data_IF_080844504160
#
_entry.id   IF_080844504160
#
_cell.length_a   1.000
_cell.length_b   1.000
_cell.length_c   1.000
_cell.angle_alpha   90.00
_cell.angle_beta   90.00
_cell.angle_gamma   90.00
#
_symmetry.space_group_name_H-M   'P 1'
#
loop_
_entity.id
_entity.type
_entity.pdbx_description
1 polymer ?
#
# COMPACT_ATOMS: atom_id res chain seq x y z
N UNK A 1 2.86 20.78 -15.55
CA UNK A 1 2.07 20.50 -14.56
C UNK A 1 2.96 19.68 -13.39
N UNK A 2 2.84 19.57 -12.67
CA UNK A 2 3.77 18.59 -11.41
C UNK A 2 3.06 17.41 -11.19
N UNK A 3 3.76 16.29 -11.04
CA UNK A 3 4.20 14.51 -11.36
C UNK A 3 2.62 14.53 -10.33
N UNK A 4 2.81 15.13 -9.24
CA UNK A 4 1.27 15.29 -8.26
C UNK A 4 0.41 15.29 -8.45
N UNK A 5 -0.14 16.49 -9.39
CA UNK A 5 -1.23 16.85 -10.30
C UNK A 5 -1.78 16.34 -11.08
N UNK A 6 -0.86 15.36 -12.27
CA UNK A 6 -1.14 14.51 -12.59
C UNK A 6 -1.98 12.97 -12.35
N UNK A 7 -1.03 12.90 -11.09
CA UNK A 7 -1.62 11.92 -10.40
C UNK A 7 -2.99 12.06 -9.95
N UNK A 8 -2.68 13.03 -9.21
CA UNK A 8 -4.39 13.58 -9.02
C UNK A 8 -5.39 13.43 -9.77
N UNK A 9 -5.37 14.54 -10.65
CA UNK A 9 -6.47 14.37 -12.00
C UNK A 9 -6.39 13.10 -12.71
N UNK A 10 -5.89 12.02 -12.37
CA UNK A 10 -6.01 10.81 -12.97
C UNK A 10 -6.91 9.91 -11.92
N UNK A 11 -6.72 10.04 -10.53
CA UNK A 11 -7.54 9.78 -9.84
C UNK A 11 -9.31 9.93 -9.73
N UNK A 12 -8.97 11.68 -10.02
CA UNK A 12 -10.66 12.11 -10.36
C UNK A 12 -11.32 12.05 -11.49
N UNK A 13 -10.53 11.39 -12.31
CA UNK A 13 -11.07 10.81 -13.61
C UNK A 13 -11.23 9.31 -13.48
N UNK A 14 -10.32 9.12 -12.80
CA UNK A 14 -10.97 7.44 -12.41
C UNK A 14 -12.53 7.43 -11.52
N UNK A 15 -12.22 8.17 -10.34
CA UNK A 15 -13.87 8.22 -9.72
C UNK A 15 -14.57 8.78 -10.70
N UNK A 16 -14.89 9.34 -11.77
CA UNK A 16 -15.87 9.52 -12.63
C UNK A 16 -16.12 8.68 -13.54
N UNK A 17 -15.42 8.11 -14.14
CA UNK A 17 -15.21 6.66 -14.74
C UNK A 17 -15.96 5.48 -14.16
N UNK A 18 -16.08 5.43 -13.08
CA UNK A 18 -16.35 4.47 -12.12
C UNK A 18 -17.75 4.68 -11.67
N UNK A 19 -18.06 5.74 -12.17
CA UNK A 19 -19.90 6.57 -11.90
C UNK A 19 -19.78 7.28 -10.02
N UNK A 20 -19.06 7.60 -9.68
CA UNK A 20 -18.69 8.27 -8.27
C UNK A 20 -18.83 9.78 -8.51
N UNK A 21 -19.91 10.20 -7.95
CA UNK A 21 -19.93 11.50 -7.69
C UNK A 21 -18.93 11.79 -7.05
N UNK A 22 -18.47 13.39 -6.88
CA UNK A 22 -17.22 13.54 -5.79
C UNK A 22 -17.53 15.10 -6.08
N UNK A 23 -17.14 15.46 -4.70
CA UNK A 23 -16.50 17.15 -4.68
C UNK A 23 -15.28 17.61 -4.11
N UNK A 24 -13.99 18.15 -4.60
CA UNK A 24 -13.48 18.78 -3.88
C UNK A 24 -13.60 19.54 -2.56
N UNK A 25 -12.68 19.37 -1.41
CA UNK A 25 -13.00 20.48 -0.93
C UNK A 25 -11.44 20.83 -0.34
N UNK A 26 -11.66 21.87 -0.37
CA UNK A 26 -10.50 23.35 -0.81
C UNK A 26 -10.00 24.06 -2.01
N UNK A 27 -9.04 24.66 -1.53
CA UNK A 27 -8.72 25.57 -2.87
C UNK A 27 -8.24 24.77 -4.11
N UNK A 28 -9.00 24.70 -5.15
CA UNK A 28 -8.86 24.15 -6.23
C UNK A 28 -8.15 25.03 -7.14
N UNK A 29 -7.93 26.34 -7.02
CA UNK A 29 -7.77 27.21 -7.94
C UNK A 29 -6.78 27.33 -8.88
N UNK A 30 -5.67 26.43 -8.47
CA UNK A 30 -4.31 26.21 -8.93
C UNK A 30 -4.33 24.70 -9.36
N UNK A 31 -5.50 23.82 -9.50
CA UNK A 31 -5.60 22.23 -9.68
C UNK A 31 -5.89 22.26 -11.04
N UNK A 32 -5.22 21.26 -11.76
CA UNK A 32 -4.31 20.64 -11.49
C UNK A 32 -2.69 20.88 -11.60
N UNK A 33 -2.20 22.01 -11.79
CA UNK A 33 -0.79 22.14 -12.12
C UNK A 33 -0.24 22.16 -10.74
N UNK A 34 -0.85 22.73 -9.43
CA UNK A 34 -0.47 22.93 -8.47
C UNK A 34 -1.44 21.61 -7.33
N UNK A 35 -0.88 20.53 -7.22
CA UNK A 35 -1.73 19.89 -6.20
C UNK A 35 -0.99 19.66 -4.92
N UNK A 36 -2.20 19.86 -3.53
CA UNK A 36 -1.40 19.50 -2.06
C UNK A 36 -1.03 18.12 -2.04
N UNK A 37 -0.46 17.94 -1.01
CA UNK A 37 0.12 16.69 -0.51
C UNK A 37 -1.06 15.55 -0.33
N UNK A 38 -2.03 16.33 0.35
CA UNK A 38 -3.36 15.36 0.51
C UNK A 38 -4.54 16.08 0.38
N UNK A 39 -5.07 15.31 -0.68
CA UNK A 39 -6.57 15.66 -1.30
C UNK A 39 -7.79 15.49 -0.63
N UNK A 40 -8.43 16.61 -0.25
CA UNK A 40 -9.64 15.98 0.39
C UNK A 40 -10.82 15.95 -0.74
N UNK A 41 -11.58 14.74 -0.54
CA UNK A 41 -12.67 14.28 -1.52
C UNK A 41 -14.00 14.25 -0.83
N UNK A 42 -15.16 14.63 -1.33
CA UNK A 42 -16.12 14.50 -0.79
C UNK A 42 -17.30 13.39 -1.60
N UNK A 43 -17.27 12.50 -1.39
CA UNK A 43 -18.25 11.57 -2.18
C UNK A 43 -18.95 11.07 -1.10
N UNK A 44 -20.69 10.35 -1.76
CA UNK A 44 -21.71 9.63 -1.66
C UNK A 44 -21.53 8.62 -0.14
N UNK A 45 -22.46 8.69 1.03
CA UNK A 45 -22.45 7.49 1.78
C UNK A 45 -22.72 6.20 0.89
N UNK A 46 -22.84 5.93 -0.22
CA UNK A 46 -23.50 4.42 -0.65
C UNK A 46 -22.16 4.31 -1.66
N UNK A 47 -20.95 5.29 -1.81
CA UNK A 47 -19.66 5.01 -2.68
C UNK A 47 -18.60 4.41 -1.88
N UNK A 48 -18.51 5.28 -0.47
CA UNK A 48 -17.69 5.32 0.63
C UNK A 48 -17.37 3.79 0.45
N UNK A 49 -18.45 2.37 1.02
CA UNK A 49 -17.28 0.97 0.55
C UNK A 49 -16.91 0.59 -0.45
N UNK A 50 -16.79 1.36 -1.57
CA UNK A 50 -16.28 1.19 -2.79
C UNK A 50 -14.61 1.71 -3.02
N UNK A 51 -14.18 2.75 -2.17
CA UNK A 51 -13.10 3.74 -1.99
C UNK A 51 -12.07 2.35 -1.98
N UNK A 52 -11.66 1.63 -1.29
CA UNK A 52 -10.91 1.09 -0.69
C UNK A 52 -11.10 -0.19 -2.28
N UNK A 53 -11.31 -0.54 -2.76
CA UNK A 53 -11.35 -1.19 -4.14
C UNK A 53 -10.89 -0.39 -5.23
N UNK A 54 -11.52 0.75 -5.32
CA UNK A 54 -11.37 1.94 -6.46
C UNK A 54 -9.80 2.24 -6.43
N UNK A 55 -9.34 2.79 -5.16
CA UNK A 55 -7.96 3.42 -5.18
C UNK A 55 -6.72 2.15 -5.53
N UNK A 56 -7.23 1.07 -4.70
CA UNK A 56 -6.44 -0.25 -5.21
C UNK A 56 -6.10 -0.67 -6.61
N UNK A 57 -7.32 -0.37 -7.49
CA UNK A 57 -7.26 -0.66 -8.86
C UNK A 57 -6.49 0.57 -9.66
N UNK A 58 -6.73 1.86 -9.31
CA UNK A 58 -6.25 2.89 -9.99
C UNK A 58 -4.58 2.46 -9.11
N UNK A 59 -4.17 2.36 -8.14
CA UNK A 59 -2.68 2.24 -8.00
C UNK A 59 -2.05 0.96 -8.84
N UNK A 60 -3.07 -0.05 -9.23
CA UNK A 60 -2.50 -1.56 -10.31
C UNK A 60 -2.64 -1.14 -11.75
N UNK A 61 -3.98 -0.07 -12.01
CA UNK A 61 -3.38 0.46 -13.40
C UNK A 61 -2.90 1.49 -13.73
N UNK A 62 -1.59 2.31 -12.58
CA UNK A 62 -1.05 3.23 -13.25
C UNK A 62 0.59 2.87 -12.90
N UNK A 63 0.47 1.47 -12.19
CA UNK A 63 1.66 0.94 -11.19
C UNK A 63 2.22 1.63 -10.16
N UNK A 64 1.34 2.24 -9.49
CA UNK A 64 1.75 3.50 -8.31
C UNK A 64 1.44 1.75 -6.78
N UNK A 65 1.93 2.29 -5.67
CA UNK A 65 1.73 1.45 -4.84
C UNK A 65 1.02 2.62 -3.48
N UNK A 66 -0.24 1.31 -3.35
CA UNK A 66 -0.66 1.95 -2.46
C UNK A 66 -0.17 1.01 -0.74
N UNK A 67 0.74 2.45 -0.63
CA UNK A 67 0.88 2.41 0.89
C UNK A 67 0.75 2.76 2.07
N UNK A 68 -0.61 2.77 2.33
CA UNK A 68 -1.20 3.02 3.18
C UNK A 68 -2.75 3.62 2.97
N UNK A 69 -3.46 2.40 3.48
CA UNK A 69 -5.31 2.68 3.14
C UNK A 69 -5.93 2.22 4.83
N UNK A 70 -6.36 3.74 5.15
CA UNK A 70 -6.66 3.52 6.74
C UNK A 70 -8.21 4.07 6.91
N UNK A 71 -9.11 3.18 7.34
CA UNK A 71 -10.71 3.65 7.64
C UNK A 71 -10.57 4.53 8.87
N UNK A 72 -10.83 5.91 8.52
CA UNK A 72 -10.64 6.88 9.64
C UNK A 72 -12.21 6.37 10.66
N UNK A 73 -12.01 6.98 11.88
CA UNK A 73 -13.17 6.46 13.10
C UNK A 73 -14.46 6.92 12.47
N UNK A 74 -15.04 7.98 11.56
CA UNK A 74 -16.26 8.89 11.39
C UNK A 74 -16.46 8.37 10.22
N UNK A 75 -15.56 7.40 9.58
CA UNK A 75 -16.55 6.46 7.88
C UNK A 75 -15.68 6.95 7.16
N UNK A 76 -14.58 7.74 7.18
CA UNK A 76 -13.67 8.54 5.87
C UNK A 76 -12.65 7.65 5.79
N UNK A 77 -12.00 7.48 4.36
CA UNK A 77 -10.64 6.99 4.28
C UNK A 77 -10.04 7.54 3.80
N UNK A 78 -8.39 6.91 4.14
CA UNK A 78 -7.21 7.57 3.77
C UNK A 78 -6.20 6.50 3.12
N UNK A 79 -6.04 7.13 1.73
CA UNK A 79 -5.05 6.44 1.45
C UNK A 79 -3.86 7.25 0.52
N UNK A 80 -2.61 6.42 0.80
CA UNK A 80 -1.31 6.97 0.56
C UNK A 80 -0.75 6.34 -0.84
N UNK A 81 -0.86 6.93 -2.01
CA UNK A 81 -0.09 6.37 -3.06
C UNK A 81 1.11 7.03 -3.03
N UNK A 82 2.40 5.74 -3.75
CA UNK A 82 3.92 6.31 -3.88
C UNK A 82 4.13 5.34 -5.30
N UNK A 83 5.20 6.68 -5.63
CA UNK A 83 5.92 5.83 -6.67
C UNK A 83 7.40 6.86 -7.00
N UNK A 84 8.21 6.46 -7.83
CA UNK A 84 9.53 6.45 -7.72
C UNK A 84 9.71 7.85 -9.15
N UNK A 85 10.01 8.67 -8.77
CA UNK A 85 10.49 9.80 -10.33
C UNK A 85 11.26 9.30 -10.70
N UNK A 86 11.87 10.11 -12.12
CA UNK A 86 12.72 9.58 -13.10
C UNK A 86 14.20 9.80 -12.27
N UNK A 87 14.71 10.38 -11.18
CA UNK A 87 15.69 10.50 -10.98
C UNK A 87 15.79 9.34 -9.68
N UNK A 88 14.56 8.57 -9.16
CA UNK A 88 14.77 7.32 -8.32
C UNK A 88 14.48 8.25 -7.10
N UNK A 89 13.75 9.01 -6.91
CA UNK A 89 12.91 9.26 -5.79
C UNK A 89 11.79 8.85 -4.91
N UNK A 90 11.50 8.56 -3.99
CA UNK A 90 9.82 8.06 -3.80
C UNK A 90 9.35 9.60 -3.53
N UNK A 91 7.82 9.51 -4.18
CA UNK A 91 7.00 10.46 -4.13
C UNK A 91 5.85 9.62 -3.86
N UNK A 92 5.03 10.81 -3.52
CA UNK A 92 3.77 10.78 -2.32
C UNK A 92 2.62 11.56 -2.66
N UNK A 93 1.78 10.74 -2.62
CA UNK A 93 0.07 11.46 -2.96
C UNK A 93 -0.46 11.05 -1.17
N UNK A 94 -1.15 11.83 -1.10
CA UNK A 94 -2.41 11.39 0.29
C UNK A 94 -4.00 11.55 -0.62
N UNK A 95 -4.85 10.95 -0.32
CA UNK A 95 -5.99 11.06 -0.64
C UNK A 95 -6.72 11.11 0.39
N UNK A 96 -7.88 11.65 0.89
CA UNK A 96 -8.97 11.62 1.98
C UNK A 96 -10.18 11.60 1.47
N UNK A 97 -11.08 10.45 1.65
CA UNK A 97 -12.17 10.10 0.86
C UNK A 97 -13.22 10.71 2.11
N UNK A 98 -14.27 11.76 2.36
CA UNK A 98 -15.19 11.95 3.12
C UNK A 98 -16.61 11.74 2.57
N UNK A 99 -17.93 11.37 3.86
CA UNK A 99 -19.07 11.33 3.06
C UNK A 99 -19.56 12.84 3.06
N UNK A 100 -19.86 13.01 1.51
CA UNK A 100 -20.78 13.97 1.41
C UNK A 100 -21.52 14.32 2.28
N UNK A 101 -22.39 15.79 2.56
CA UNK A 101 -23.46 15.76 2.52
C UNK A 101 -24.44 15.44 1.84
N UNK A 102 -24.81 14.48 1.98
CA UNK A 102 -26.47 14.13 1.51
C UNK A 102 -26.87 15.21 2.03
N UNK A 103 -28.05 15.20 1.21
CA UNK A 103 -29.51 15.94 1.71
C UNK A 103 -30.31 15.56 2.37
N UNK A 104 -29.67 16.11 3.88
CA UNK A 104 -29.96 15.02 4.96
C UNK A 104 -28.73 15.12 6.12
N UNK A 105 -28.01 15.39 5.48
CA UNK A 105 -26.88 15.12 6.59
C UNK A 105 -26.26 16.71 7.12
N UNK A 106 -26.80 17.27 8.48
CA UNK A 106 -26.50 18.31 8.97
C UNK A 106 -25.74 18.64 9.48
N UNK A 107 -25.15 20.18 8.92
CA UNK A 107 -24.21 20.59 9.17
C UNK A 107 -23.24 20.94 10.45
N UNK A 108 -23.83 20.39 11.49
CA UNK A 108 -23.62 20.15 12.55
C UNK A 108 -22.69 18.75 12.79
N UNK A 109 -23.20 17.72 11.87
CA UNK A 109 -22.49 16.48 11.61
C UNK A 109 -21.32 16.50 11.05
N UNK A 110 -21.50 17.08 10.48
CA UNK A 110 -19.99 17.37 8.81
C UNK A 110 -19.34 18.40 9.72
N UNK A 111 -19.69 19.28 10.52
CA UNK A 111 -18.82 19.82 11.24
C UNK A 111 -18.04 19.19 12.31
N UNK A 112 -18.26 18.52 13.03
CA UNK A 112 -17.67 16.97 13.81
C UNK A 112 -16.83 16.14 13.37
N UNK A 113 -17.53 15.48 12.23
CA UNK A 113 -16.47 14.82 11.94
C UNK A 113 -15.21 15.27 11.52
N UNK A 114 -15.16 16.74 10.39
CA UNK A 114 -14.24 17.45 10.26
C UNK A 114 -13.25 17.87 10.94
N UNK A 115 -13.76 17.93 12.35
CA UNK A 115 -12.48 18.50 13.24
C UNK A 115 -12.07 17.16 14.79
N UNK A 116 -13.03 16.45 14.11
CA UNK A 116 -12.56 15.45 14.66
C UNK A 116 -11.52 14.66 14.20
N UNK A 117 -11.44 14.63 12.85
CA UNK A 117 -10.35 13.75 12.24
C UNK A 117 -8.98 14.85 11.86
N UNK A 118 -9.13 16.52 11.69
CA UNK A 118 -8.25 17.46 11.56
C UNK A 118 -7.58 17.04 13.25
N UNK A 119 -7.82 17.08 14.54
CA UNK A 119 -7.57 16.83 15.95
C UNK A 119 -6.91 15.16 15.75
N UNK A 120 -7.88 14.04 15.09
CA UNK A 120 -6.93 12.71 14.74
C UNK A 120 -5.69 12.86 14.26
N UNK A 121 -5.50 13.21 13.06
CA UNK A 121 -4.47 13.60 12.15
C UNK A 121 -3.42 14.67 12.60
N UNK A 122 -3.75 15.12 13.46
CA UNK A 122 -2.90 16.07 14.35
C UNK A 122 -2.49 17.47 12.82
N UNK A 123 -3.58 17.06 11.82
CA UNK A 123 -3.48 18.28 10.80
C UNK A 123 -4.80 18.73 10.30
N UNK A 124 -4.89 20.21 10.12
CA UNK A 124 -5.82 21.06 9.79
C UNK A 124 -5.48 22.37 8.80
N UNK A 125 -5.50 21.52 7.52
CA UNK A 125 -5.67 22.64 5.98
C UNK A 125 -6.26 23.79 6.40
N UNK A 126 -5.87 24.79 5.33
CA UNK A 126 -6.30 25.54 5.13
C UNK A 126 -7.90 25.94 4.26
N UNK A 127 -7.99 24.57 3.95
CA UNK A 127 -9.14 24.42 2.94
C UNK A 127 -10.31 23.43 3.87
N UNK A 128 -9.69 22.55 5.03
CA UNK A 128 -10.26 22.40 5.95
C UNK A 128 -11.06 23.10 6.59
N UNK A 129 -10.23 23.99 7.12
CA UNK A 129 -10.29 25.32 8.30
C UNK A 129 -11.19 26.34 7.62
N UNK A 130 -11.31 26.03 6.27
CA UNK A 130 -12.71 27.26 5.63
C UNK A 130 -13.49 26.40 5.64
N UNK A 131 -14.30 25.02 5.35
CA UNK A 131 -14.77 24.55 4.96
C UNK A 131 -15.69 24.32 6.36
N UNK A 132 -14.67 24.27 7.66
CA UNK A 132 -15.31 24.02 9.24
C UNK A 132 -15.95 25.36 9.27
N UNK A 133 -15.88 26.26 8.72
CA UNK A 133 -16.18 27.82 9.13
C UNK A 133 -17.55 27.98 8.07
N UNK A 134 -17.51 27.30 6.84
CA UNK A 134 -18.89 27.51 6.36
C UNK A 134 -20.13 26.60 6.92
N UNK A 135 -19.35 25.66 7.33
CA UNK A 135 -20.28 24.32 8.28
C UNK A 135 -20.77 25.12 9.43
N UNK A 136 -19.94 25.74 10.30
CA UNK A 136 -20.47 26.74 11.68
C UNK A 136 -20.93 27.36 11.20
N UNK A 137 -21.14 28.11 10.36
CA UNK A 137 -22.40 29.21 10.09
C UNK A 137 -23.73 28.55 9.15
N UNK A 138 -23.55 27.44 9.02
CA UNK A 138 -25.17 27.02 8.80
C UNK A 138 -25.53 26.31 9.79
N UNK A 139 -24.83 26.07 11.42
CA UNK A 139 -25.37 25.50 12.29
C UNK A 139 -24.65 25.42 13.59
N UNK A 140 -24.36 26.66 13.98
CA UNK A 140 -23.46 26.86 15.07
C UNK A 140 -23.46 26.36 16.03
N UNK A 141 -25.08 26.01 16.64
CA UNK A 141 -25.70 25.68 17.47
C UNK A 141 -25.78 24.63 18.01
N UNK A 142 -26.01 23.47 16.82
CA UNK A 142 -25.79 21.87 16.72
C UNK A 142 -24.10 21.74 16.80
N UNK A 143 -23.43 21.96 16.08
CA UNK A 143 -21.74 22.41 16.42
C UNK A 143 -21.41 22.35 17.19
N UNK A 144 -21.90 23.09 18.70
CA UNK A 144 -21.37 23.22 19.77
C UNK A 144 -21.72 22.50 20.33
N UNK A 145 -23.00 22.05 20.52
CA UNK A 145 -23.96 20.47 21.33
C UNK A 145 -23.13 19.37 20.80
N UNK A 146 -22.69 18.86 19.46
CA UNK A 146 -21.74 17.50 19.38
C UNK A 146 -20.41 17.73 20.18
N UNK A 147 -19.79 18.79 19.98
CA UNK A 147 -18.30 19.36 20.82
C UNK A 147 -18.40 18.70 21.78
N UNK A 148 -19.57 19.02 22.72
CA UNK A 148 -19.75 18.56 24.23
C UNK A 148 -19.70 16.84 24.22
N UNK A 149 -20.46 16.42 23.22
CA UNK A 149 -20.28 14.74 23.22
C UNK A 149 -18.86 14.80 22.99
N UNK A 150 -18.15 14.78 22.63
CA UNK A 150 -16.46 14.42 21.79
C UNK A 150 -15.68 15.01 22.97
N UNK A 151 -15.84 15.90 23.84
CA UNK A 151 -14.88 16.94 25.04
C UNK A 151 -15.84 16.72 25.93
N UNK A 152 -15.30 16.60 27.01
CA UNK A 152 -16.10 16.29 28.32
C UNK A 152 -15.87 17.59 29.17
N UNK A 153 -14.37 18.47 28.71
CA UNK A 153 -14.39 19.71 29.13
C UNK A 153 -14.97 20.52 27.92
N UNK A 154 -15.43 22.07 28.61
CA UNK A 154 -16.06 23.01 27.89
C UNK A 154 -14.48 23.83 27.20
N UNK A 155 -13.40 23.29 27.59
CA UNK A 155 -12.68 24.29 27.31
C UNK A 155 -12.22 24.06 25.41
N UNK A 156 -12.10 23.14 24.55
CA UNK A 156 -11.82 22.92 23.60
C UNK A 156 -13.42 23.58 23.01
N UNK A 157 -14.30 23.25 23.10
CA UNK A 157 -15.62 23.59 22.98
C UNK A 157 -15.63 24.90 22.87
N UNK A 158 -15.20 25.88 23.99
CA UNK A 158 -15.08 27.67 23.21
C UNK A 158 -13.93 27.96 22.21
N UNK A 159 -13.15 27.09 22.50
CA UNK A 159 -11.84 27.69 21.50
C UNK A 159 -12.11 27.16 20.06
N UNK A 160 -12.82 26.01 20.10
CA UNK A 160 -13.33 25.70 18.48
C UNK A 160 -14.46 27.01 17.90
N UNK A 161 -15.30 27.53 18.81
CA UNK A 161 -16.08 28.37 18.58
C UNK A 161 -15.91 29.43 18.12
N UNK A 162 -14.77 30.07 19.14
CA UNK A 162 -13.93 31.65 18.69
C UNK A 162 -13.28 31.30 17.18
N UNK A 163 -12.76 29.62 16.91
CA UNK A 163 -12.02 29.69 15.72
C UNK A 163 -12.54 30.04 14.46
N UNK A 164 -13.77 29.04 14.81
CA UNK A 164 -14.95 29.21 13.37
C UNK A 164 -15.65 30.21 13.51
N UNK A 165 -16.17 30.91 14.47
CA UNK A 165 -16.82 32.34 14.54
C UNK A 165 -16.01 33.33 13.36
N UNK A 166 -14.59 32.97 13.80
CA UNK A 166 -13.66 34.50 13.10
C UNK A 166 -13.05 33.92 11.90
N UNK A 167 -13.38 32.59 11.46
CA UNK A 167 -12.20 31.85 10.17
C UNK A 167 -10.75 31.83 10.75
N UNK A 168 -10.38 32.16 12.14
CA UNK A 168 -9.08 32.07 12.81
C UNK A 168 -8.46 30.63 13.38
N UNK A 169 -8.21 29.95 12.46
CA UNK A 169 -7.76 28.12 13.22
C UNK A 169 -6.11 28.42 13.74
N UNK A 170 -6.04 28.87 13.38
CA UNK A 170 -4.23 29.28 13.97
C UNK A 170 -4.07 28.52 15.34
N UNK A 171 -5.00 28.97 16.07
CA UNK A 171 -5.04 28.79 17.67
C UNK A 171 -5.25 27.09 17.49
N UNK A 172 -6.57 26.54 17.02
CA UNK A 172 -6.37 25.11 16.87
C UNK A 172 -5.54 24.62 16.35
N UNK A 173 -4.97 24.87 15.64
CA UNK A 173 -3.80 24.15 14.79
C UNK A 173 -2.56 23.92 15.99
N UNK A 174 -1.61 24.76 16.88
CA UNK A 174 -1.09 25.35 17.57
C UNK A 174 -1.43 23.82 18.64
N UNK A 175 -2.96 23.49 18.99
CA UNK A 175 -3.04 22.74 19.83
C UNK A 175 -4.43 21.75 20.05
N UNK A 176 -3.76 21.14 18.20
CA UNK A 176 -4.25 19.89 17.72
C UNK A 176 -3.84 19.14 18.99
N UNK A 177 -2.88 18.70 19.97
CA UNK A 177 -2.11 17.66 20.35
C UNK A 177 -2.78 17.88 21.57
N UNK A 178 -3.31 18.86 22.23
CA UNK A 178 -3.93 18.73 23.00
C UNK A 178 -5.30 18.58 23.07
N UNK A 179 -5.94 18.92 22.49
CA UNK A 179 -7.74 18.06 21.80
C UNK A 179 -7.74 17.07 21.53
N UNK A 180 -6.18 16.39 21.15
CA UNK A 180 -6.68 14.89 20.43
C UNK A 180 -6.32 14.15 22.17
N UNK A 181 -5.67 15.08 23.56
CA UNK A 181 -6.10 14.18 24.43
C UNK A 181 -6.81 14.42 24.87
N UNK A 182 -8.16 15.49 25.06
CA UNK A 182 -9.23 15.24 25.76
C UNK A 182 -9.92 14.83 24.67
N UNK A 183 -10.11 14.53 23.79
CA UNK A 183 -11.00 13.56 22.79
C UNK A 183 -11.28 12.36 24.18
N UNK A 184 -13.21 12.36 23.86
CA UNK A 184 -14.06 11.30 24.39
C UNK A 184 -13.61 10.00 23.25
N UNK A 185 -12.75 9.06 23.55
CA UNK A 185 -12.64 7.93 22.61
C UNK A 185 -14.09 7.22 22.80
N UNK A 186 -15.15 7.32 22.17
CA UNK A 186 -16.05 6.04 21.98
C UNK A 186 -15.16 4.73 21.87
N UNK A 187 -14.98 4.18 23.02
CA UNK A 187 -14.27 2.96 22.43
C UNK A 187 -14.63 2.30 21.51
N UNK A 188 -13.58 2.64 20.47
CA UNK A 188 -13.62 1.64 19.13
C UNK A 188 -12.73 0.42 19.53
N UNK A 189 -13.29 -0.56 19.00
CA UNK A 189 -12.28 -1.77 19.97
C UNK A 189 -10.89 -1.43 19.39
N UNK A 190 -9.79 -1.59 19.98
CA UNK A 190 -7.81 -1.57 19.82
C UNK A 190 -7.57 -2.39 18.62
N UNK A 191 -8.53 -3.21 18.15
CA UNK A 191 -7.97 -3.57 16.21
C UNK A 191 -8.63 -2.80 15.23
N UNK A 192 -9.14 -1.93 15.42
CA UNK A 192 -9.75 -0.12 14.75
C UNK A 192 -8.69 0.64 14.28
N UNK A 193 -7.52 0.96 15.23
CA UNK A 193 -6.86 1.59 15.43
C UNK A 193 -5.53 0.75 14.61
N UNK A 194 -4.76 0.77 13.84
CA UNK A 194 -3.61 0.42 13.14
C UNK A 194 -2.33 1.35 13.84
N UNK A 195 -1.86 0.99 15.38
CA UNK A 195 -0.37 1.70 15.38
C UNK A 195 0.13 2.52 14.83
N UNK A 196 0.90 3.75 14.61
CA UNK A 196 1.66 3.89 13.82
C UNK A 196 2.64 2.92 13.30
N UNK A 197 3.22 2.22 11.69
CA UNK A 197 3.54 1.55 11.60
C UNK A 197 5.59 2.25 12.03
N UNK A 198 6.21 1.06 12.40
CA UNK A 198 7.39 2.08 13.21
C UNK A 198 8.53 0.99 12.55
N UNK A 199 9.67 2.01 12.31
CA UNK A 199 10.89 1.31 11.71
C UNK A 199 12.27 1.70 12.89
N UNK A 200 12.26 0.02 12.98
CA UNK A 200 13.76 -0.34 14.19
C UNK A 200 14.94 0.02 13.07
N UNK A 201 16.00 0.72 13.61
CA UNK A 201 17.71 0.64 12.94
C UNK A 201 18.16 0.10 14.00
N UNK A 202 18.85 -1.06 13.71
CA UNK A 202 19.72 -1.95 14.91
C UNK A 202 20.98 -2.28 14.34
N UNK A 203 21.37 -3.53 14.60
CA UNK A 203 22.74 -4.06 14.39
C UNK A 203 23.97 -2.68 15.31
N UNK A 204 25.16 -2.57 14.35
CA UNK A 204 26.59 -2.25 14.88
C UNK A 204 26.20 -0.38 15.24
N UNK A 205 26.53 -0.46 15.86
CA UNK A 205 26.66 1.54 15.75
C UNK A 205 27.43 1.82 15.48
N UNK A 206 27.09 3.13 15.06
CA UNK A 206 28.00 3.52 13.89
C UNK A 206 27.36 4.94 13.74
N UNK A 207 27.83 5.92 13.30
CA UNK A 207 27.86 7.47 12.60
C UNK A 207 27.10 7.55 11.23
N UNK A 208 27.40 5.89 10.77
CA UNK A 208 26.75 5.71 9.32
C UNK A 208 25.07 5.08 9.27
N UNK A 209 25.12 4.64 10.43
CA UNK A 209 23.83 3.80 10.97
C UNK A 209 22.63 5.46 11.11
N UNK A 210 23.01 5.53 11.93
CA UNK A 210 22.47 7.04 12.39
C UNK A 210 22.15 8.29 11.23
N UNK A 211 23.02 8.62 10.05
CA UNK A 211 23.09 9.13 8.95
C UNK A 211 22.17 8.65 8.11
N UNK A 212 22.34 7.28 7.85
CA UNK A 212 21.21 6.68 6.82
C UNK A 212 19.73 6.62 7.48
N UNK A 213 19.86 6.65 8.89
CA UNK A 213 18.10 6.59 9.62
C UNK A 213 18.05 8.21 9.13
N UNK A 214 18.56 10.07 9.30
CA UNK A 214 17.94 10.63 9.45
C UNK A 214 17.92 10.89 7.75
N UNK A 215 18.38 10.14 6.40
CA UNK A 215 18.15 10.44 5.35
C UNK A 215 16.69 9.93 4.91
N UNK A 216 16.78 8.33 5.29
CA UNK A 216 15.26 7.87 5.00
C UNK A 216 14.40 8.15 5.92
N UNK A 217 14.48 9.09 6.90
CA UNK A 217 13.82 9.64 7.78
C UNK A 217 12.56 10.94 7.20
N UNK A 218 13.65 11.78 6.46
CA UNK A 218 13.16 12.81 5.53
C UNK A 218 12.53 12.77 4.40
N UNK A 219 13.66 11.38 3.68
CA UNK A 219 12.69 11.24 2.27
C UNK A 219 11.26 10.34 2.44
N UNK A 220 10.82 9.89 3.50
CA UNK A 220 9.72 9.36 3.87
C UNK A 220 8.99 9.95 4.62
N UNK A 221 8.96 11.39 4.88
CA UNK A 221 8.55 12.08 6.14
C UNK A 221 7.31 11.99 5.69
N UNK A 222 6.02 12.17 4.49
CA UNK A 222 4.99 12.41 4.13
C UNK A 222 4.35 10.79 4.85
N UNK A 223 5.28 10.12 5.23
CA UNK A 223 4.61 8.74 5.64
C UNK A 223 4.07 9.04 7.02
N UNK A 224 4.70 9.76 8.10
CA UNK A 224 4.77 9.79 9.30
C UNK A 224 4.90 8.69 9.94
N UNK A 225 5.68 7.80 9.24
CA UNK A 225 6.59 6.73 10.20
C UNK A 225 7.33 6.84 11.57
N UNK A 226 7.42 6.14 12.37
CA UNK A 226 7.99 6.33 13.86
C UNK A 226 9.26 5.42 13.34
N UNK A 227 10.12 6.07 13.23
CA UNK A 227 11.75 6.04 13.91
C UNK A 227 12.21 5.34 14.86
N UNK A 228 13.36 4.74 15.05
CA UNK A 228 13.78 4.37 16.34
C UNK A 228 15.31 3.86 15.84
N UNK A 229 16.15 3.85 16.97
CA UNK A 229 17.51 3.82 17.16
C UNK A 229 16.93 2.47 18.20
N UNK A 230 17.44 1.41 18.20
CA UNK A 230 17.58 0.12 19.01
C UNK A 230 18.88 -0.71 18.92
N UNK A 231 20.16 -0.56 19.56
CA UNK A 231 20.86 -1.18 19.32
C UNK A 231 21.04 -2.75 20.13
N UNK A 232 19.84 -3.07 21.36
CA UNK A 232 19.80 -3.71 21.69
C UNK A 232 18.87 -5.06 20.85
N UNK A 233 18.00 -4.73 19.82
CA UNK A 233 17.15 -5.53 19.22
C UNK A 233 16.10 -5.79 19.21
N UNK A 234 15.46 -5.49 19.98
CA UNK A 234 14.39 -5.91 20.70
C UNK A 234 12.83 -5.59 19.92
N UNK A 235 12.53 -6.33 18.87
CA UNK A 235 11.88 -5.61 18.16
C UNK A 235 10.18 -6.15 18.58
N UNK A 236 9.28 -5.00 18.60
CA UNK A 236 7.84 -5.52 19.11
C UNK A 236 7.54 -6.11 17.61
N UNK A 237 6.18 -7.00 17.61
CA UNK A 237 5.52 -7.93 16.61
C UNK A 237 5.14 -6.61 15.55
N UNK A 238 5.42 -7.04 14.50
CA UNK A 238 4.36 -5.63 13.41
C UNK A 238 5.76 -4.30 13.56
N UNK A 239 6.93 -4.65 13.65
CA UNK A 239 8.01 -3.12 13.34
C UNK A 239 8.51 -3.89 12.11
N UNK A 240 8.89 -3.18 11.29
CA UNK A 240 9.95 -2.91 10.24
C UNK A 240 11.48 -2.99 11.04
N UNK A 241 12.07 -3.62 10.53
CA UNK A 241 13.68 -3.96 10.82
C UNK A 241 14.60 -3.17 10.28
N UNK A 242 15.36 -2.63 10.18
CA UNK A 242 16.53 -2.40 9.37
C UNK A 242 17.89 -2.45 10.23
N UNK A 243 19.32 -3.71 9.92
CA UNK A 243 19.71 -4.06 10.10
C UNK A 243 21.11 -4.13 9.40
N UNK A 244 21.68 -3.01 10.67
CA UNK A 244 23.30 -2.44 9.83
C UNK A 244 24.31 -3.84 10.45
N UNK A 245 25.29 -4.12 8.91
CA UNK A 245 25.93 -4.88 9.20
C UNK A 245 25.98 -6.43 9.88
N UNK A 246 24.35 -6.98 9.83
CA UNK A 246 24.25 -7.79 9.82
C UNK A 246 24.30 -8.95 9.15
N UNK A 247 23.90 -10.18 9.80
CA UNK A 247 24.02 -11.52 8.79
C UNK A 247 23.03 -11.53 7.53
N UNK A 248 23.91 -12.02 6.53
CA UNK A 248 22.60 -11.76 5.04
C UNK A 248 21.57 -13.05 5.36
N UNK A 249 21.56 -13.94 6.51
CA UNK A 249 20.55 -15.14 6.07
C UNK A 249 19.17 -14.30 6.66
N UNK A 250 18.99 -12.72 6.94
CA UNK A 250 17.37 -12.80 7.17
C UNK A 250 16.55 -12.61 6.35
N UNK A 251 16.33 -13.54 5.96
CA UNK A 251 14.97 -13.43 4.74
C UNK A 251 13.54 -13.55 5.27
N UNK A 252 13.54 -12.25 6.07
CA UNK A 252 11.66 -12.07 6.16
C UNK A 252 11.58 -10.54 6.01
N UNK A 253 10.40 -10.88 5.34
CA UNK A 253 9.59 -9.94 5.05
C UNK A 253 9.58 -8.39 5.67
N UNK A 254 9.88 -8.47 7.27
CA UNK A 254 10.09 -7.12 7.36
C UNK A 254 11.10 -6.76 8.14
N UNK A 255 12.10 -7.14 7.54
CA UNK A 255 13.77 -6.91 7.64
C UNK A 255 14.60 -6.41 6.72
N UNK A 256 15.09 -5.82 6.64
CA UNK A 256 16.67 -5.59 5.25
C UNK A 256 17.71 -5.70 6.49
N UNK A 257 18.47 -5.74 5.41
CA UNK A 257 19.91 -5.80 5.79
C UNK A 257 20.83 -4.86 4.84
N UNK A 258 21.58 -4.18 5.57
CA UNK A 258 22.26 -3.07 5.11
C UNK A 258 23.85 -3.34 5.49
N UNK A 259 24.33 -2.96 4.48
CA UNK A 259 25.75 -3.20 4.36
C UNK A 259 26.86 -2.17 4.12
N UNK A 260 27.74 -1.81 5.14
CA UNK A 260 28.52 -0.38 5.82
C UNK A 260 29.45 -0.38 4.38
N UNK A 261 29.50 -1.34 3.47
CA UNK A 261 30.61 -1.32 2.31
C UNK A 261 30.05 -0.48 0.65
N UNK A 262 28.57 -0.24 1.18
CA UNK A 262 27.75 0.54 -0.09
C UNK A 262 27.70 2.01 0.28
N UNK A 263 27.85 2.72 -0.78
CA UNK A 263 27.55 3.96 -0.91
C UNK A 263 26.07 4.47 -0.24
N UNK A 264 26.35 5.68 0.80
CA UNK A 264 24.90 6.11 1.54
C UNK A 264 23.95 6.20 1.00
N UNK A 265 24.11 6.76 -0.42
CA UNK A 265 22.41 6.53 -1.74
C UNK A 265 22.09 5.53 -1.62
N UNK A 266 23.16 4.66 -1.72
CA UNK A 266 22.25 3.13 -2.31
C UNK A 266 21.71 2.48 -1.06
N UNK A 267 22.27 2.74 0.22
CA UNK A 267 21.89 2.09 1.56
C UNK A 267 20.53 2.65 1.57
N UNK A 268 20.13 4.36 1.05
CA UNK A 268 18.84 4.50 1.54
C UNK A 268 18.06 4.53 0.34
N UNK A 269 18.69 3.86 -0.63
CA UNK A 269 17.20 3.64 -1.80
C UNK A 269 16.78 2.28 -2.14
N UNK A 270 17.81 1.38 -0.88
CA UNK A 270 17.45 -0.27 -0.26
C UNK A 270 16.56 -0.08 0.71
N UNK A 271 16.64 0.80 1.77
CA UNK A 271 16.12 0.82 2.66
C UNK A 271 14.86 1.31 2.21
N UNK A 272 14.52 2.48 1.46
CA UNK A 272 13.11 3.01 0.79
C UNK A 272 12.65 1.97 0.65
N UNK A 273 13.01 1.45 -0.42
CA UNK A 273 12.38 0.40 -1.50
C UNK A 273 11.45 -0.88 -0.35
N UNK A 274 12.60 -1.18 0.67
CA UNK A 274 12.04 -2.56 1.55
C UNK A 274 10.83 -1.86 2.77
N UNK A 275 10.86 -0.53 2.52
CA UNK A 275 9.81 -0.27 3.97
C UNK A 275 8.61 0.17 2.84
N UNK A 276 8.94 0.28 2.08
CA UNK A 276 7.53 1.03 0.86
C UNK A 276 6.93 -0.21 0.75
N UNK A 277 7.46 -1.56 -0.28
CA UNK A 277 7.17 -2.71 -0.06
C UNK A 277 6.55 -4.06 1.13
N UNK A 278 6.96 -2.97 2.27
CA UNK A 278 6.72 -3.86 3.75
C UNK A 278 5.54 -2.98 3.97
N UNK A 279 4.95 -1.72 3.94
CA UNK A 279 3.29 -0.56 4.25
C UNK A 279 2.97 -1.57 3.10
N UNK A 280 3.58 -1.64 1.52
CA UNK A 280 2.25 -2.34 0.48
C UNK A 280 1.64 -3.33 1.12
N UNK A 281 2.74 -4.45 1.30
CA UNK A 281 2.19 -5.98 1.58
C UNK A 281 1.33 -5.92 3.50
N UNK A 282 1.34 -4.91 4.04
CA UNK A 282 0.65 -4.21 5.19
C UNK A 282 -0.95 -4.14 4.67
N UNK A 283 -0.69 -3.14 3.84
CA UNK A 283 -2.32 -2.96 3.22
C UNK A 283 -3.04 -4.00 2.33
N UNK A 284 -2.32 -4.92 2.08
CA UNK A 284 -2.86 -5.83 1.32
C UNK A 284 -3.06 -7.18 2.25
N UNK A 285 -2.55 -7.19 3.46
CA UNK A 285 -3.02 -8.24 4.19
C UNK A 285 -4.01 -7.55 5.06
N UNK A 286 -4.37 -6.67 5.26
CA UNK A 286 -5.55 -5.45 6.11
C UNK A 286 -6.72 -5.58 4.88
N UNK A 287 -6.44 -5.20 3.68
CA UNK A 287 -7.62 -5.28 2.95
C UNK A 287 -7.62 -6.13 1.90
N UNK A 288 -7.71 -7.77 2.03
CA UNK A 288 -7.45 -8.69 0.70
C UNK A 288 -8.12 -8.10 -0.28
N UNK A 289 -9.81 -8.48 0.13
CA UNK A 289 -10.49 -8.21 -0.97
C UNK A 289 -10.86 -7.10 -1.91
N UNK A 290 -10.19 -6.02 -1.02
CA UNK A 290 -9.80 -4.71 -1.85
C UNK A 290 -8.69 -4.71 -2.89
N UNK A 291 -7.40 -5.09 -3.03
CA UNK A 291 -6.60 -5.22 -3.35
C UNK A 291 -6.17 -6.10 -4.71
N UNK A 292 -6.70 -7.51 -3.69
CA UNK A 292 -6.24 -8.48 -4.86
C UNK A 292 -7.78 -9.19 -5.73
N UNK A 293 -9.00 -8.91 -4.91
CA UNK A 293 -10.06 -9.35 -4.95
C UNK A 293 -10.63 -10.29 -4.01
N UNK A 294 -11.76 -10.49 -4.06
CA UNK A 294 -12.34 -11.48 -3.39
C UNK A 294 -12.23 -12.83 -3.75
N UNK A 295 -11.41 -13.73 -2.86
CA UNK A 295 -11.54 -14.84 -2.93
C UNK A 295 -12.61 -15.62 -2.45
N UNK A 296 -13.43 -16.87 -3.27
CA UNK A 296 -14.21 -17.75 -2.41
C UNK A 296 -13.57 -18.17 -0.97
N UNK A 297 -14.41 -18.90 -0.36
CA UNK A 297 -14.26 -19.11 1.04
C UNK A 297 -13.19 -20.73 1.01
N UNK A 298 -13.39 -21.64 0.20
CA UNK A 298 -12.49 -22.60 -0.24
C UNK A 298 -10.92 -22.05 -0.49
N UNK A 299 -10.58 -21.08 -1.06
CA UNK A 299 -9.65 -20.61 -1.59
C UNK A 299 -8.63 -19.81 -0.17
N UNK A 300 -10.06 -19.18 0.70
CA UNK A 300 -9.19 -18.07 1.76
C UNK A 300 -8.44 -19.43 2.65
N UNK A 301 -9.62 -20.65 2.80
CA UNK A 301 -9.13 -21.69 3.52
C UNK A 301 -8.06 -22.67 3.48
N UNK A 302 -7.93 -22.76 1.79
CA UNK A 302 -6.55 -22.94 1.08
C UNK A 302 -5.45 -22.56 1.48
N UNK A 303 -5.19 -20.92 1.44
CA UNK A 303 -4.07 -20.57 2.17
C UNK A 303 -3.84 -20.44 3.32
N UNK A 304 -4.35 -21.13 4.74
CA UNK A 304 -4.41 -21.53 6.03
C UNK A 304 -3.28 -22.28 6.18
N UNK A 305 -2.80 -22.43 7.28
CA UNK A 305 -0.97 -23.06 7.41
C UNK A 305 -1.55 -24.44 7.61
N UNK A 306 -2.85 -24.68 8.47
CA UNK A 306 -2.83 -26.32 8.81
C UNK A 306 -4.61 -26.61 8.33
N UNK A 307 -5.05 -25.49 8.18
CA UNK A 307 -6.48 -26.12 7.51
C UNK A 307 -6.73 -26.44 6.27
N UNK A 308 -5.56 -25.44 5.44
CA UNK A 308 -5.15 -25.63 3.91
C UNK A 308 -4.78 -26.72 3.60
N UNK A 309 -4.19 -27.96 4.27
CA UNK A 309 -4.17 -29.47 4.27
C UNK A 309 -5.13 -29.89 4.06
N UNK A 310 -5.83 -29.78 4.98
CA UNK A 310 -7.26 -30.49 4.69
C UNK A 310 -8.23 -29.92 3.54
N UNK A 311 -8.85 -29.02 3.44
CA UNK A 311 -9.20 -28.49 2.27
C UNK A 311 -8.55 -28.52 0.85
N UNK A 312 -6.78 -28.48 0.67
CA UNK A 312 -6.07 -29.21 -0.22
C UNK A 312 -6.52 -30.44 -0.88
N UNK A 313 -7.05 -31.33 0.40
CA UNK A 313 -7.31 -32.86 -0.12
C UNK A 313 -8.83 -32.98 -1.42
N UNK A 314 -9.78 -32.01 -0.49
CA UNK A 314 -10.62 -31.72 -1.18
C UNK A 314 -10.89 -31.45 -2.99
N UNK A 315 -9.69 -30.23 -3.03
CA UNK A 315 -9.67 -29.63 -3.76
C UNK A 315 -8.56 -29.97 -4.95
N UNK A 316 -8.21 -31.15 -4.64
CA UNK A 316 -7.08 -31.46 -4.84
C UNK A 316 -5.83 -30.61 -5.53
N UNK A 317 -5.54 -29.70 -3.98
CA UNK A 317 -4.87 -28.41 -4.30
C UNK A 317 -3.80 -28.49 -3.61
N UNK A 318 -2.06 -28.36 -3.37
CA UNK A 318 -1.62 -28.46 -2.50
C UNK A 318 -0.50 -27.44 -2.65
N UNK A 319 -0.67 -26.49 -1.68
CA UNK A 319 0.36 -25.17 -1.14
C UNK A 319 0.93 -25.39 -0.30
N UNK A 320 2.41 -25.72 -1.03
CA UNK A 320 3.70 -25.87 0.11
C UNK A 320 4.47 -24.80 0.33
N UNK A 321 4.43 -23.31 -0.68
CA UNK A 321 5.14 -22.30 -0.90
C UNK A 321 4.41 -21.51 0.60
N UNK A 322 5.18 -20.54 1.23
CA UNK A 322 5.02 -19.26 2.19
C UNK A 322 4.00 -18.36 1.33
N UNK A 323 3.14 -18.23 1.00
CA UNK A 323 2.36 -17.01 1.04
C UNK A 323 2.49 -15.68 2.06
N UNK A 324 3.22 -14.94 1.38
CA UNK A 324 3.53 -13.65 2.38
C UNK A 324 2.73 -12.55 2.31
N UNK A 325 2.05 -12.34 0.81
CA UNK A 325 1.01 -11.36 0.50
C UNK A 325 -0.34 -12.17 0.12
N UNK A 326 -1.51 -11.79 0.14
CA UNK A 326 -2.78 -12.99 -0.63
C UNK A 326 -2.68 -12.69 -2.03
N UNK A 327 -3.11 -13.72 -2.58
CA UNK A 327 -3.00 -14.18 -3.95
C UNK A 327 -4.50 -14.48 -4.36
N UNK A 328 -4.75 -14.62 -5.47
CA UNK A 328 -6.49 -14.42 -5.91
C UNK A 328 -6.32 -15.98 -6.59
N UNK A 329 -7.01 -16.35 -6.09
CA UNK A 329 -7.17 -18.17 -6.87
C UNK A 329 -9.12 -17.91 -7.07
N UNK A 330 -9.44 -17.40 -8.43
CA UNK A 330 -11.21 -17.55 -7.91
C UNK A 330 -11.54 -18.94 -8.50
N UNK A 331 -10.39 -19.57 -8.40
CA UNK A 331 -10.92 -21.67 -8.66
C UNK A 331 -9.94 -22.04 -7.98
N UNK A 332 -9.50 -22.24 -6.74
CA UNK A 332 -9.13 -22.97 -5.95
C UNK A 332 -8.71 -24.83 -6.58
N UNK A 333 -9.04 -25.02 -7.47
CA UNK A 333 -8.85 -26.96 -7.84
C UNK A 333 -7.82 -27.48 -9.06
N UNK A 334 -7.21 -28.07 -8.02
CA UNK A 334 -5.78 -28.67 -8.64
C UNK A 334 -4.94 -28.32 -9.27
N UNK A 335 -4.80 -27.07 -8.04
CA UNK A 335 -3.30 -25.87 -7.82
C UNK A 335 -2.42 -26.59 -6.83
N UNK A 336 -0.91 -26.78 -7.90
CA UNK A 336 -0.20 -27.83 -6.59
C UNK A 336 1.16 -26.39 -7.01
N UNK A 337 1.52 -25.65 -6.61
CA UNK A 337 2.63 -25.12 -5.93
C UNK A 337 4.07 -25.61 -4.62
N UNK A 338 5.18 -25.80 -5.40
CA UNK A 338 5.84 -26.39 -4.62
C UNK A 338 6.81 -25.56 -3.59
N UNK A 339 7.04 -26.47 -2.47
CA UNK A 339 8.23 -25.46 -1.19
C UNK A 339 8.79 -24.54 -1.95
N UNK A 340 9.61 -23.76 -1.51
CA UNK A 340 10.41 -22.79 -2.18
C UNK A 340 9.95 -21.76 -3.16
N UNK A 341 9.07 -21.80 -4.40
CA UNK A 341 8.44 -20.65 -4.88
C UNK A 341 8.15 -19.52 -4.37
N UNK A 342 9.02 -19.09 -4.57
CA UNK A 342 8.62 -17.38 -4.25
C UNK A 342 7.26 -16.98 -4.89
N UNK A 343 6.23 -15.94 -4.24
CA UNK A 343 5.35 -15.96 -4.82
C UNK A 343 5.01 -13.82 -4.75
N UNK A 344 5.13 -13.67 -5.25
CA UNK A 344 5.25 -11.37 -4.95
C UNK A 344 3.41 -11.41 -4.45
N UNK A 345 2.98 -10.10 -4.68
CA UNK A 345 2.11 -9.69 -4.37
C UNK A 345 0.80 -9.51 -5.50
N UNK A 346 -0.53 -9.86 -5.05
CA UNK A 346 -1.89 -9.81 -5.83
C UNK A 346 -1.23 -10.78 -7.43
N UNK A 347 -0.71 -11.88 -7.06
CA UNK A 347 -0.13 -12.89 -8.17
C UNK A 347 -1.90 -13.41 -8.17
N UNK A 348 -2.19 -13.60 -9.39
CA UNK A 348 -3.53 -14.65 -9.53
C UNK A 348 -3.40 -15.92 -10.23
N UNK A 349 -3.62 -16.75 -9.67
CA UNK A 349 -3.66 -18.17 -9.96
C UNK A 349 -5.09 -18.67 -10.11
N UNK A 350 -5.20 -19.23 -11.33
CA UNK A 350 -6.13 -20.02 -11.96
C UNK A 350 -6.15 -21.54 -11.37
N UNK A 351 -7.20 -22.29 -11.69
CA UNK A 351 -7.31 -23.64 -11.49
C UNK A 351 -6.29 -24.87 -12.39
N UNK A 352 -5.81 -25.51 -11.43
CA UNK A 352 -4.89 -27.00 -12.41
C UNK A 352 -3.81 -26.11 -12.92
N UNK A 353 -3.14 -25.25 -12.17
CA UNK A 353 -1.87 -24.62 -12.12
C UNK A 353 -0.95 -25.45 -11.84
N UNK A 354 0.72 -26.07 -11.88
CA UNK A 354 1.54 -26.37 -11.42
C UNK A 354 2.84 -24.81 -11.73
N UNK A 355 3.59 -25.08 -10.37
CA UNK A 355 4.60 -24.01 -10.35
C UNK A 355 5.24 -25.44 -9.24
N UNK A 356 6.52 -25.57 -9.89
CA UNK A 356 7.38 -26.72 -9.33
C UNK A 356 8.68 -26.52 -9.91
N UNK A 357 9.66 -27.99 -9.64
CA UNK A 357 10.34 -28.11 -10.27
C UNK A 357 10.65 -28.76 -11.58
N UNK A 358 11.06 -28.74 -12.45
CA UNK A 358 11.67 -29.21 -14.09
C UNK A 358 11.50 -30.72 -13.79
N UNK A 359 12.28 -30.84 -12.78
CA UNK A 359 13.15 -32.67 -12.40
C UNK A 359 12.97 -32.61 -11.07
N UNK A 360 11.60 -33.68 -10.52
CA UNK A 360 11.61 -33.66 -9.05
C UNK A 360 12.55 -34.88 -8.90
N UNK A 361 13.57 -35.21 -9.56
CA UNK A 361 14.63 -36.60 -8.88
C UNK A 361 15.70 -36.15 -8.99
N UNK A 362 16.12 -34.55 -8.69
CA UNK A 362 16.98 -33.83 -8.40
C UNK A 362 16.81 -33.13 -7.17
N UNK A 363 17.82 -33.73 -6.28
CA UNK A 363 17.96 -33.38 -4.83
C UNK A 363 17.36 -31.93 -5.12
N UNK A 364 16.59 -31.19 -4.10
CA UNK A 364 16.50 -30.17 -3.28
C UNK A 364 17.70 -29.06 -3.44
N UNK A 365 19.00 -29.36 -2.71
CA UNK A 365 19.87 -28.87 -2.13
C UNK A 365 20.93 -28.64 -3.67
N UNK A 366 20.94 -29.58 -4.62
CA UNK A 366 21.37 -29.52 -5.58
C UNK A 366 20.47 -28.73 -6.93
N UNK A 367 18.87 -28.50 -6.72
CA UNK A 367 18.17 -27.90 -7.58
C UNK A 367 18.57 -26.52 -8.04
N UNK A 368 18.90 -25.55 -7.41
CA UNK A 368 19.13 -24.59 -8.12
C UNK A 368 17.65 -23.80 -7.42
N UNK A 369 17.69 -22.38 -7.45
CA UNK A 369 16.25 -21.78 -7.08
C UNK A 369 15.10 -22.14 -7.81
N UNK A 370 13.90 -22.28 -7.02
CA UNK A 370 12.69 -22.51 -7.84
C UNK A 370 11.74 -21.12 -8.61
N UNK A 371 11.11 -21.49 -9.04
CA UNK A 371 10.51 -20.44 -9.62
C UNK A 371 10.14 -19.20 -8.88
N UNK A 372 10.55 -17.76 -9.73
CA UNK A 372 10.19 -16.59 -8.90
C UNK A 372 8.95 -15.86 -9.54
N UNK A 373 7.90 -15.87 -8.78
CA UNK A 373 6.97 -15.25 -9.83
C UNK A 373 6.55 -13.62 -8.86
N UNK A 374 7.12 -12.71 -9.83
CA UNK A 374 6.94 -11.08 -9.69
C UNK A 374 5.35 -10.56 -9.40
N UNK A 375 5.39 -9.49 -8.43
CA UNK A 375 4.13 -9.13 -8.37
C UNK A 375 2.99 -8.93 -9.59
N UNK A 376 1.97 -9.00 -9.29
CA UNK A 376 0.96 -8.73 -9.95
C UNK A 376 0.99 -9.56 -11.77
N UNK A 377 1.39 -11.10 -11.42
CA UNK A 377 1.79 -11.61 -12.47
C UNK A 377 0.23 -12.60 -12.43
N UNK A 378 -0.43 -12.81 -13.96
CA UNK A 378 -1.51 -13.68 -14.14
C UNK A 378 -1.20 -14.88 -14.21
N UNK A 379 -1.61 -16.09 -14.00
CA UNK A 379 -1.19 -17.65 -14.23
C UNK A 379 -2.77 -17.89 -14.23
N UNK A 380 -2.45 -18.50 -16.24
CA UNK A 380 -3.95 -19.00 -16.51
C UNK A 380 -4.02 -20.22 -15.96
N UNK A 381 -5.15 -20.79 -16.30
CA UNK A 381 -5.63 -21.98 -16.75
C UNK A 381 -5.10 -23.20 -16.49
N UNK A 382 -4.57 -24.10 -16.21
CA UNK A 382 -3.78 -24.97 -16.65
C UNK A 382 -1.96 -24.87 -16.67
N UNK A 383 -1.89 -23.91 -16.57
CA UNK A 383 -0.05 -23.74 -17.00
C UNK A 383 0.96 -24.25 -15.84
N UNK A 384 1.78 -24.79 -16.67
CA UNK A 384 3.08 -25.10 -15.39
C UNK A 384 4.52 -24.50 -15.84
N UNK A 385 4.38 -23.85 -15.00
CA UNK A 385 5.83 -23.24 -14.38
C UNK A 385 6.29 -24.05 -14.24
N UNK A 386 7.97 -24.63 -14.91
CA UNK A 386 8.71 -25.50 -14.22
C UNK A 386 10.22 -24.70 -14.35
N UNK A 387 10.83 -25.38 -13.11
CA UNK A 387 12.05 -24.98 -12.82
C UNK A 387 12.53 -24.06 -11.97
N UNK A 388 13.40 -23.33 -12.08
CA UNK A 388 14.54 -21.95 -12.12
C UNK A 388 14.00 -20.96 -13.10
N UNK A 389 12.91 -20.30 -12.59
CA UNK A 389 12.30 -19.62 -13.84
C UNK A 389 11.69 -18.23 -13.01
N UNK A 390 11.86 -17.42 -13.66
CA UNK A 390 11.77 -15.82 -13.04
C UNK A 390 10.29 -15.36 -13.66
N UNK A 391 9.51 -14.97 -13.39
CA UNK A 391 8.19 -14.21 -14.24
C UNK A 391 8.43 -13.30 -14.08
N UNK A 392 8.53 -11.97 -14.58
CA UNK A 392 8.36 -10.67 -14.37
C UNK A 392 7.09 -10.31 -13.93
N UNK A 393 6.97 -8.93 -13.34
CA UNK A 393 5.59 -8.02 -12.72
C UNK A 393 5.09 -7.97 -14.14
N UNK A 394 4.01 -7.83 -13.62
CA UNK A 394 2.66 -7.88 -14.42
C UNK A 394 2.61 -8.88 -15.69
N UNK A 395 3.78 -9.86 -15.52
CA UNK A 395 3.60 -10.56 -16.94
C UNK A 395 2.38 -11.65 -16.88
N UNK A 396 1.58 -11.99 -17.94
CA UNK A 396 0.82 -13.26 -18.54
C UNK A 396 1.21 -14.29 -18.37
N UNK A 397 0.80 -15.21 -17.95
CA UNK A 397 1.17 -16.55 -18.39
C UNK A 397 -0.15 -17.68 -18.97
N UNK A 398 -0.47 -17.38 -20.25
CA UNK A 398 -1.89 -17.99 -21.34
C UNK A 398 -1.83 -19.60 -20.47
N UNK A 399 -3.58 -20.05 -20.52
CA UNK A 399 -3.99 -21.01 -20.44
C UNK A 399 -3.00 -21.94 -21.24
N UNK A 400 -3.15 -22.78 -20.46
CA UNK A 400 -2.04 -24.55 -20.23
C UNK A 400 -0.49 -23.93 -21.20
N UNK A 401 -0.44 -22.72 -21.47
CA UNK A 401 1.30 -22.59 -21.30
C UNK A 401 2.31 -23.44 -20.36
N UNK A 402 3.45 -24.22 -20.83
CA UNK A 402 4.48 -24.39 -20.07
C UNK A 402 5.59 -23.47 -20.11
N UNK A 403 6.13 -22.90 -18.83
CA UNK A 403 7.13 -21.94 -19.33
C UNK A 403 8.54 -22.95 -18.38
N UNK A 404 9.28 -22.84 -18.92
CA UNK A 404 11.03 -23.43 -18.21
C UNK A 404 11.72 -22.32 -18.71
N UNK A 405 11.27 -21.13 -19.36
CA UNK A 405 12.42 -19.84 -19.05
C UNK A 405 11.83 -18.35 -18.49
N UNK A 406 13.19 -17.57 -18.49
CA UNK A 406 12.29 -16.84 -17.53
C UNK A 406 11.25 -15.67 -18.53
N UNK A 407 10.06 -15.05 -18.23
CA UNK A 407 9.27 -13.69 -18.70
C UNK A 407 9.79 -12.51 -18.24
N UNK A 408 9.92 -11.63 -19.10
CA UNK A 408 9.94 -10.54 -19.32
C UNK A 408 9.23 -9.60 -18.30
N UNK A 409 9.55 -8.44 -17.49
CA UNK A 409 7.88 -8.01 -17.07
C UNK A 409 7.30 -7.27 -18.35
N UNK A 410 5.57 -7.53 -17.38
CA UNK A 410 4.74 -7.38 -18.88
C UNK A 410 4.21 -7.56 -19.73
N UNK A 411 5.45 -9.09 -20.07
CA UNK A 411 5.06 -10.03 -21.53
C UNK A 411 3.83 -10.75 -21.36
N UNK A 412 3.58 -11.37 -22.29
CA UNK A 412 2.67 -12.16 -22.07
C UNK A 412 3.77 -13.94 -22.69
N UNK A 413 3.40 -15.01 -22.37
CA UNK A 413 4.17 -16.39 -22.51
C UNK A 413 2.76 -17.60 -23.15
N UNK A 414 2.84 -17.90 -24.24
CA UNK A 414 1.45 -18.64 -24.56
C UNK A 414 2.34 -20.05 -25.08
N UNK A 415 1.66 -21.38 -24.64
CA UNK A 415 1.93 -22.28 -25.40
C UNK A 415 3.30 -23.00 -24.90
N UNK A 416 4.72 -23.58 -25.03
CA UNK A 416 5.55 -23.74 -24.62
C UNK A 416 6.91 -22.31 -25.45
N UNK A 417 6.98 -21.84 -24.03
CA UNK A 417 7.65 -20.59 -23.94
C UNK A 417 7.44 -19.52 -24.87
N UNK A 418 6.37 -19.08 -26.02
CA UNK A 418 6.27 -18.59 -26.86
C UNK A 418 6.32 -17.00 -25.99
N UNK A 419 6.58 -15.98 -25.90
CA UNK A 419 6.45 -14.56 -25.78
C UNK A 419 6.19 -14.05 -26.04
N UNK A 420 5.15 -13.04 -26.00
CA UNK A 420 4.64 -11.69 -26.82
C UNK A 420 4.79 -10.42 -25.93
N UNK A 421 5.35 -9.46 -26.85
CA UNK A 421 5.40 -8.30 -26.15
C UNK A 421 6.45 -7.87 -26.15
N UNK A 422 7.94 -9.01 -26.75
CA UNK A 422 9.45 -8.17 -26.80
C UNK A 422 9.26 -7.43 -27.69
N UNK A 423 8.39 -6.91 -28.47
CA UNK A 423 8.86 -6.13 -29.58
C UNK A 423 8.50 -4.89 -29.01
N UNK A 424 8.65 -4.20 -27.92
CA UNK A 424 8.51 -2.93 -27.75
C UNK A 424 10.26 -2.14 -27.40
N UNK A 425 10.45 -1.05 -27.13
CA UNK A 425 11.91 -0.27 -27.50
C UNK A 425 12.75 -0.92 -26.49
N UNK A 426 12.36 -1.04 -24.93
CA UNK A 426 13.09 -1.58 -24.08
C UNK A 426 13.66 -2.78 -24.03
N UNK A 427 13.38 -3.68 -24.59
CA UNK A 427 13.62 -5.13 -24.93
C UNK A 427 14.38 -4.71 -26.21
N UNK A 428 14.55 -4.25 -27.57
CA UNK A 428 15.75 -4.11 -28.32
C UNK A 428 16.70 -3.57 -27.90
N UNK A 429 16.81 -2.52 -26.78
CA UNK A 429 17.83 -2.01 -26.43
C UNK A 429 18.73 -3.09 -25.86
N UNK A 430 17.82 -3.81 -25.41
CA UNK A 430 19.22 -5.32 -24.43
C UNK A 430 19.53 -6.66 -25.48
N UNK A 431 18.82 -6.64 -26.24
CA UNK A 431 19.37 -7.17 -27.17
C UNK A 431 20.39 -6.73 -27.90
N UNK A 432 20.50 -5.47 -28.03
CA UNK A 432 21.92 -5.19 -28.97
C UNK A 432 22.69 -5.04 -27.75
N UNK A 433 22.26 -5.05 -26.59
CA UNK A 433 23.65 -4.71 -25.79
C UNK A 433 24.32 -6.38 -25.42
N UNK A 434 23.36 -7.41 -25.27
CA UNK A 434 23.68 -8.88 -25.26
C UNK A 434 24.60 -9.10 -26.73
N UNK A 435 24.53 -8.24 -28.02
CA UNK A 435 24.53 -8.80 -28.74
C UNK A 435 26.43 -8.39 -28.94
N UNK A 436 26.38 -6.65 -28.51
CA UNK A 436 28.01 -6.38 -28.71
C UNK A 436 28.41 -6.88 -27.43
N UNK A 437 28.15 -7.50 -26.37
CA UNK A 437 29.14 -8.22 -25.39
C UNK A 437 29.64 -9.34 -26.15
N UNK A 438 28.63 -10.32 -27.11
CA UNK A 438 29.32 -11.72 -27.85
C UNK A 438 30.08 -11.34 -28.80
N UNK A 439 29.84 -9.95 -29.60
CA UNK A 439 31.08 -9.49 -30.81
C UNK A 439 32.71 -9.14 -30.25
N UNK A 440 32.65 -9.14 -28.73
CA UNK A 440 33.50 -8.63 -28.33
C UNK A 440 34.31 -9.28 -27.60
N UNK A 441 34.17 -11.10 -27.10
CA UNK A 441 34.59 -11.53 -26.73
C UNK A 441 35.04 -12.68 -27.91
#
# INVERSE_FOLDING_TARGET
>A
MEERGYVAEALLERLRADGVAFRLIGDSSGFPETAPEELDIAVPRVALGAIPRLVARFAQDFDFRLVELVRLELGAWRAVLAWTDEIGRPRFMGARFFVAAEEGASADALFISGLVDAVESGTLSDARAVWLTSLWSEDAQGAMERIGHFWRDESPARLVAQAARHGNWLAIRARLPELRRGLHRFSTPKWFQPGRPSVLFTGRDSPQRSSLMVHVQGRLAPLRLRMFENPAGVARGGDFRVVFDGPAELDQPDVVVVRPDQPLPAMVAQVERAILRWLECRVERRYPDAVVGANPLSARLLQMPVIGRLVGLVLNSRLECRIRSPILMPLPYGVVIERGVQLGSRVTVMHQVTIGRKDPVVPREQGGNLAVIEDNVFIGAGAKVLGPVRIGRGATVGANAVVTRDVPSHCTVVGANRILGLDEPAVAARRRKEEDIVVNT
#
